data_IF_431480327699
#
_entry.id   IF_431480327699
#
_cell.length_a   1.000
_cell.length_b   1.000
_cell.length_c   1.000
_cell.angle_alpha   90.00
_cell.angle_beta   90.00
_cell.angle_gamma   90.00
#
_symmetry.space_group_name_H-M   'P 1'
#
loop_
_entity.id
_entity.type
_entity.pdbx_description
1 polymer ?
#
# COMPACT_ATOMS: atom_id res chain seq x y z
N UNK A 1 -2.07 -4.59 29.93
CA UNK A 1 -2.56 -4.98 28.25
C UNK A 1 -2.13 -3.04 28.05
N UNK A 2 -1.95 -2.36 27.17
CA UNK A 2 -1.71 -1.44 26.96
C UNK A 2 -3.14 -1.19 26.11
N UNK A 3 -4.24 -0.31 27.04
CA UNK A 3 -5.82 -0.02 26.58
C UNK A 3 -5.45 1.29 25.46
N UNK A 4 -4.17 1.49 24.88
CA UNK A 4 -4.32 2.50 23.83
C UNK A 4 -5.34 2.85 22.70
N UNK A 5 -6.12 3.58 22.26
CA UNK A 5 -7.52 3.79 21.63
C UNK A 5 -6.52 3.40 20.28
N UNK A 6 -7.63 2.83 19.26
CA UNK A 6 -7.41 2.24 17.68
C UNK A 6 -6.43 3.46 16.73
N UNK A 7 -7.12 4.74 17.13
CA UNK A 7 -5.80 5.65 16.34
C UNK A 7 -5.18 6.57 16.53
N UNK A 8 -4.80 6.00 17.92
CA UNK A 8 -3.22 6.15 18.25
C UNK A 8 -2.60 5.08 18.33
N UNK A 9 -2.66 3.86 17.50
CA UNK A 9 -2.22 2.50 17.65
C UNK A 9 -2.09 2.99 16.05
N UNK A 10 -2.93 3.34 15.45
CA UNK A 10 -2.03 3.77 13.78
C UNK A 10 -1.24 4.69 13.75
N UNK A 11 -1.22 5.63 14.48
CA UNK A 11 -0.68 6.82 14.49
C UNK A 11 1.23 6.14 14.76
N UNK A 12 0.78 5.62 15.86
CA UNK A 12 2.30 4.81 16.46
C UNK A 12 3.19 3.79 15.37
N UNK A 13 2.09 3.21 14.85
CA UNK A 13 2.04 2.23 13.54
C UNK A 13 2.92 2.79 12.69
N UNK A 14 2.05 3.93 12.11
CA UNK A 14 2.62 4.84 10.68
C UNK A 14 3.87 6.13 11.26
N UNK A 15 4.14 5.81 12.09
CA UNK A 15 5.19 6.73 12.90
C UNK A 15 6.47 5.63 12.98
N UNK A 16 6.52 4.51 13.01
CA UNK A 16 7.54 3.40 13.06
C UNK A 16 7.60 2.74 12.22
N UNK A 17 6.32 2.89 11.35
CA UNK A 17 7.24 2.27 9.88
C UNK A 17 7.58 3.22 9.07
N UNK A 18 7.49 4.84 8.96
CA UNK A 18 8.46 5.86 8.88
C UNK A 18 9.91 5.71 9.30
N UNK A 19 10.17 5.67 10.64
CA UNK A 19 11.22 5.50 11.29
C UNK A 19 11.95 4.63 11.16
N UNK A 20 11.38 3.19 10.40
CA UNK A 20 11.68 2.07 10.21
C UNK A 20 12.29 1.05 11.35
N UNK A 21 11.19 1.47 12.54
CA UNK A 21 11.32 0.46 13.71
C UNK A 21 10.44 -0.59 13.38
N UNK A 22 10.74 -1.57 12.84
CA UNK A 22 10.28 -2.96 12.68
C UNK A 22 9.23 -3.06 14.17
N UNK A 23 9.75 -3.94 14.82
CA UNK A 23 9.74 -4.41 15.84
C UNK A 23 8.27 -3.42 17.08
N UNK A 24 8.42 -2.66 16.38
CA UNK A 24 7.36 -1.39 17.34
C UNK A 24 6.16 -1.12 16.20
N UNK A 25 6.58 -1.02 15.16
CA UNK A 25 5.53 -1.47 13.83
C UNK A 25 4.69 -2.79 13.93
N UNK A 26 5.49 -4.06 14.05
CA UNK A 26 4.48 -5.17 14.29
C UNK A 26 3.99 -5.42 15.70
N UNK A 27 4.43 -4.61 16.52
CA UNK A 27 3.24 -4.54 17.65
C UNK A 27 2.41 -3.83 17.77
N UNK A 28 2.13 -2.93 17.35
CA UNK A 28 1.54 -2.21 17.12
C UNK A 28 0.14 -2.89 15.59
N UNK A 29 0.80 -3.27 15.37
CA UNK A 29 -0.13 -3.81 14.14
C UNK A 29 -0.85 -4.99 14.73
N UNK A 30 -0.11 -5.68 15.83
CA UNK A 30 -0.83 -7.18 15.96
C UNK A 30 -1.96 -6.57 17.16
N UNK A 31 -1.76 -5.23 17.87
CA UNK A 31 -2.83 -4.64 18.86
C UNK A 31 -3.96 -4.16 18.28
N UNK A 32 -3.34 -3.90 16.44
CA UNK A 32 -4.73 -3.11 15.63
C UNK A 32 -5.75 -4.78 15.65
N UNK A 33 -4.88 -5.97 14.77
CA UNK A 33 -5.69 -7.12 14.59
C UNK A 33 -6.23 -7.31 15.87
N UNK A 34 -6.21 -7.49 17.45
CA UNK A 34 -6.85 -8.14 18.38
C UNK A 34 -7.89 -7.49 18.31
N UNK A 35 -8.53 -5.99 17.73
CA UNK A 35 -9.90 -5.04 18.14
C UNK A 35 -10.24 -4.82 17.04
N UNK A 36 -9.91 -4.62 15.55
CA UNK A 36 -10.34 -4.37 14.56
C UNK A 36 -10.89 -5.70 13.94
N UNK A 37 -11.92 -6.15 13.19
CA UNK A 37 -12.19 -7.13 12.60
C UNK A 37 -11.37 -7.16 11.28
N UNK A 38 -10.92 -8.29 10.97
CA UNK A 38 -10.06 -8.82 9.67
C UNK A 38 -10.39 -8.21 8.54
N UNK A 39 -11.37 -7.98 7.73
CA UNK A 39 -11.70 -7.02 6.50
C UNK A 39 -11.93 -5.53 6.48
N UNK A 40 -11.29 -4.86 7.90
CA UNK A 40 -11.17 -3.27 7.99
C UNK A 40 -10.01 -3.31 6.91
N UNK A 41 -10.95 -1.88 6.42
CA UNK A 41 -9.73 -1.16 5.07
C UNK A 41 -8.57 -0.41 5.87
N UNK A 42 -8.54 -0.04 7.20
CA UNK A 42 -7.10 0.52 7.52
C UNK A 42 -6.77 -0.80 8.31
N UNK A 43 -6.87 -1.77 8.72
CA UNK A 43 -6.23 -3.05 8.64
C UNK A 43 -5.63 -3.93 7.95
N UNK A 44 -6.25 -4.02 6.80
CA UNK A 44 -5.56 -3.98 6.03
C UNK A 44 -4.44 -3.20 5.08
N UNK A 45 -4.88 -2.00 4.63
CA UNK A 45 -3.94 -1.01 4.77
C UNK A 45 -2.34 -1.14 5.42
N UNK A 46 -2.39 -1.39 6.73
CA UNK A 46 -1.67 -1.18 7.68
C UNK A 46 -0.56 -2.66 7.65
N UNK A 47 -1.31 -4.15 7.80
CA UNK A 47 -1.02 -5.21 6.96
C UNK A 47 -0.15 -5.14 5.99
N UNK A 48 -0.41 -4.59 4.51
CA UNK A 48 -0.19 -4.62 2.84
C UNK A 48 1.31 -3.50 3.71
N UNK A 49 1.28 -2.76 3.79
CA UNK A 49 2.29 -1.54 4.17
C UNK A 49 3.72 -2.30 5.25
N UNK A 50 3.04 -3.05 6.37
CA UNK A 50 4.06 -3.78 7.19
C UNK A 50 4.63 -5.46 5.81
N UNK A 51 3.87 -5.67 5.43
CA UNK A 51 4.28 -6.59 4.49
C UNK A 51 5.54 -6.31 3.31
N UNK A 52 4.75 -4.97 2.43
CA UNK A 52 6.15 -4.51 1.24
C UNK A 52 7.08 -4.22 2.28
N UNK A 53 7.46 -3.72 3.36
CA UNK A 53 8.48 -3.39 4.27
C UNK A 53 9.26 -4.51 4.58
N UNK A 54 8.44 -5.68 4.40
CA UNK A 54 9.34 -6.70 4.78
C UNK A 54 9.73 -7.91 3.81
N UNK A 55 9.60 -7.24 2.70
CA UNK A 55 10.10 -7.83 1.41
C UNK A 55 8.90 -9.06 1.07
N UNK A 56 7.47 -9.19 1.90
CA UNK A 56 7.08 -10.16 1.69
C UNK A 56 5.77 -9.97 0.12
N UNK A 57 6.63 -9.96 -0.80
CA UNK A 57 5.84 -8.79 -1.89
C UNK A 57 4.40 -9.79 -2.36
N UNK A 58 4.26 -11.21 -2.11
CA UNK A 58 3.21 -11.57 -2.01
C UNK A 58 1.77 -11.06 -1.25
N UNK A 59 1.95 -11.35 -0.11
CA UNK A 59 1.14 -10.94 0.81
C UNK A 59 0.76 -9.55 0.80
N UNK A 60 1.75 -8.62 0.41
CA UNK A 60 1.44 -6.82 0.20
C UNK A 60 0.48 -6.80 -0.87
N UNK A 61 1.02 -7.57 -1.78
CA UNK A 61 -0.14 -7.69 -3.41
C UNK A 61 -0.99 -8.12 -2.87
N UNK A 62 -1.66 -8.95 -2.44
CA UNK A 62 -3.01 -9.37 -2.17
C UNK A 62 -3.67 -7.97 -0.97
N UNK A 63 -3.13 -7.48 -0.11
CA UNK A 63 -3.67 -6.74 0.41
C UNK A 63 -3.95 -5.51 -0.25
N UNK A 64 -2.99 -5.07 -1.16
CA UNK A 64 -2.97 -3.90 -2.19
C UNK A 64 -4.47 -4.39 -3.02
N UNK A 65 -4.18 -5.14 -3.44
CA UNK A 65 -5.52 -6.07 -4.45
C UNK A 65 -6.92 -5.80 -3.75
N UNK A 66 -6.95 -6.10 -2.61
CA UNK A 66 -8.42 -6.16 -1.61
C UNK A 66 -8.79 -4.77 -1.11
N UNK A 67 -7.38 -3.80 -1.18
CA UNK A 67 -8.01 -1.99 -0.88
C UNK A 67 -8.33 -1.54 -2.66
N UNK A 68 -7.94 -2.18 -3.61
CA UNK A 68 -8.16 -1.73 -5.04
C UNK A 68 -9.47 -2.24 -5.66
N UNK A 69 -9.54 -3.21 -4.45
CA UNK A 69 -11.28 -4.12 -5.08
C UNK A 69 -12.53 -3.35 -4.36
N UNK A 70 -12.19 -2.62 -2.92
CA UNK A 70 -12.98 -1.50 -2.01
C UNK A 70 -12.93 -0.08 -3.11
N UNK A 71 -11.61 0.55 -3.18
CA UNK A 71 -11.52 1.86 -3.57
C UNK A 71 -10.71 2.01 -4.70
N UNK A 72 -11.90 1.58 -5.97
CA UNK A 72 -10.42 1.40 -7.74
C UNK A 72 -9.83 2.37 -7.63
N UNK A 73 -10.00 3.57 -6.85
CA UNK A 73 -8.85 4.89 -7.59
C UNK A 73 -8.21 5.15 -5.91
N UNK A 74 -7.78 4.13 -5.18
CA UNK A 74 -6.84 4.60 -4.25
C UNK A 74 -5.41 4.63 -4.52
N UNK A 75 -4.75 5.86 -4.72
CA UNK A 75 -3.89 6.05 -5.64
C UNK A 75 -2.68 4.97 -4.91
N UNK A 76 -2.16 5.31 -3.40
CA UNK A 76 -1.17 4.67 -2.57
C UNK A 76 -1.43 3.38 -3.05
N UNK A 77 -2.42 2.60 -2.80
CA UNK A 77 -2.37 1.10 -3.10
C UNK A 77 -2.28 0.33 -4.64
N UNK A 78 -2.61 1.24 -5.51
CA UNK A 78 -2.26 1.39 -7.10
C UNK A 78 -0.39 1.71 -7.69
N UNK A 79 -0.19 2.71 -7.06
CA UNK A 79 1.09 2.56 -7.08
C UNK A 79 1.98 1.31 -6.36
N UNK A 80 1.65 0.97 -4.97
CA UNK A 80 2.41 0.19 -3.84
C UNK A 80 2.07 -1.18 -4.63
N UNK A 81 0.98 -1.72 -5.82
CA UNK A 81 0.77 -2.81 -6.08
C UNK A 81 1.75 -2.80 -7.56
N UNK A 82 1.21 -1.82 -8.12
CA UNK A 82 2.23 -1.42 -9.49
C UNK A 82 4.02 -1.55 -9.44
N UNK A 83 4.77 -1.12 -7.97
CA UNK A 83 6.03 -1.28 -7.36
C UNK A 83 6.28 -2.96 -7.27
N UNK A 84 5.29 -3.78 -6.54
CA UNK A 84 5.48 -4.96 -6.65
C UNK A 84 5.17 -5.58 -7.93
N UNK A 85 4.77 -5.54 -9.21
CA UNK A 85 4.80 -6.26 -10.38
C UNK A 85 5.94 -5.49 -10.80
N UNK A 86 6.15 -4.30 -10.66
CA UNK A 86 7.61 -4.04 -11.94
C UNK A 86 8.56 -4.98 -10.99
N UNK A 87 8.94 -5.02 -9.87
CA UNK A 87 9.91 -5.75 -9.18
C UNK A 87 9.88 -7.30 -9.57
N UNK A 88 8.76 -7.53 -9.67
CA UNK A 88 8.64 -9.28 -10.62
C UNK A 88 8.50 -8.97 -12.05
N UNK A 89 8.89 -8.05 -12.68
CA UNK A 89 8.92 -7.93 -13.95
C UNK A 89 7.82 -8.10 -14.89
N UNK A 90 6.87 -7.75 -14.44
CA UNK A 90 5.34 -8.11 -15.08
C UNK A 90 4.92 -6.37 -15.26
N UNK A 91 5.88 -5.56 -16.14
CA UNK A 91 5.95 -4.10 -16.21
C UNK A 91 4.59 -3.69 -16.82
N UNK A 92 4.42 -4.63 -18.05
CA UNK A 92 2.26 -4.33 -18.19
C UNK A 92 1.53 -4.64 -17.46
N UNK A 93 1.42 -5.26 -16.59
CA UNK A 93 0.96 -5.66 -15.10
C UNK A 93 0.45 -3.89 -14.51
N UNK A 94 1.95 -3.33 -14.10
CA UNK A 94 2.18 -2.27 -13.14
C UNK A 94 1.68 -1.19 -13.83
N UNK A 95 1.51 -0.95 -15.15
CA UNK A 95 1.18 0.07 -16.02
C UNK A 95 -0.48 -0.33 -16.17
N UNK A 96 -0.82 -1.29 -16.11
CA UNK A 96 -2.33 -1.38 -16.28
C UNK A 96 -3.21 -0.60 -14.86
N UNK A 97 -1.93 -1.34 -13.76
CA UNK A 97 -2.96 -1.01 -12.27
C UNK A 97 -2.71 0.57 -11.99
N UNK A 98 -2.10 0.83 -12.58
CA UNK A 98 -1.82 2.62 -12.37
C UNK A 98 -2.79 3.23 -13.52
N UNK A 99 -3.09 2.91 -14.81
CA UNK A 99 -3.92 3.53 -15.57
C UNK A 99 -5.16 3.34 -15.56
N UNK A 100 -5.46 2.12 -14.64
CA UNK A 100 -7.06 1.57 -13.94
C UNK A 100 -7.28 2.94 -12.98
N UNK A 101 -6.60 2.82 -12.09
CA UNK A 101 -6.31 4.48 -10.80
C UNK A 101 -6.35 5.29 -11.06
N UNK A 102 -5.74 6.21 -12.47
CA UNK A 102 -5.69 7.28 -13.07
C UNK A 102 -6.76 7.96 -14.05
N UNK A 103 -7.01 6.68 -14.48
CA UNK A 103 -8.96 7.58 -14.81
C UNK A 103 -9.89 7.25 -13.60
N UNK A 104 -9.59 7.06 -12.46
CA UNK A 104 -10.62 7.55 -11.64
C UNK A 104 -9.82 8.75 -10.64
N UNK A 105 -9.18 8.99 -10.70
CA UNK A 105 -8.00 9.94 -9.86
C UNK A 105 -7.55 10.65 -11.58
N UNK A 106 -8.32 11.45 -12.71
CA UNK A 106 -7.07 12.24 -13.70
C UNK A 106 -6.20 13.58 -13.15
N UNK A 107 -6.98 13.87 -11.96
CA UNK A 107 -5.66 15.19 -11.39
C UNK A 107 -4.43 14.59 -10.69
N UNK A 108 -4.41 13.14 -10.29
CA UNK A 108 -3.52 12.72 -9.55
C UNK A 108 -1.98 12.82 -9.96
N UNK A 109 -1.41 13.65 -9.24
CA UNK A 109 0.10 14.14 -9.75
C UNK A 109 0.67 12.58 -9.12
N UNK A 110 0.75 12.06 -8.07
CA UNK A 110 1.42 10.68 -7.64
C UNK A 110 1.13 9.86 -9.16
N UNK A 111 0.02 9.66 -9.62
CA UNK A 111 -0.09 8.51 -10.58
C UNK A 111 0.09 8.96 -11.60
N UNK A 112 0.03 10.16 -11.87
CA UNK A 112 0.78 10.98 -13.65
C UNK A 112 2.59 10.14 -13.17
N UNK A 113 3.30 10.61 -12.24
CA UNK A 113 4.77 10.62 -11.58
C UNK A 113 5.08 8.82 -11.60
N UNK A 114 4.02 8.17 -11.35
CA UNK A 114 4.54 6.78 -11.37
C UNK A 114 4.06 5.99 -12.90
N UNK A 115 3.30 6.73 -13.58
CA UNK A 115 3.08 6.14 -14.87
C UNK A 115 4.23 6.38 -15.33
N UNK A 116 4.45 7.44 -15.42
CA UNK A 116 6.23 7.62 -16.51
C UNK A 116 7.32 7.45 -16.29
N UNK A 117 6.87 6.41 -15.16
CA UNK A 117 8.48 5.48 -14.64
C UNK A 117 8.50 4.41 -16.04
N UNK A 118 7.10 4.43 -16.65
CA UNK A 118 6.97 2.99 -17.42
C UNK A 118 6.33 3.38 -18.63
N UNK A 119 6.19 4.89 -19.21
CA UNK A 119 6.07 5.05 -20.43
C UNK A 119 7.83 4.95 -20.96
N UNK A 120 8.15 4.58 -22.14
CA UNK A 120 9.31 4.91 -22.66
C UNK A 120 9.36 6.64 -22.71
N UNK A 121 10.97 6.89 -22.28
CA UNK A 121 11.19 8.59 -22.49
C UNK A 121 10.65 8.56 -24.33
N UNK A 122 10.13 9.60 -24.80
CA UNK A 122 9.91 9.77 -26.38
C UNK A 122 11.11 10.70 -26.60
N UNK A 123 12.47 9.46 -27.21
CA UNK A 123 13.24 10.20 -27.86
C UNK A 123 13.29 11.41 -28.40
N UNK A 124 13.55 13.06 -27.98
CA UNK A 124 13.24 14.04 -28.89
C UNK A 124 14.37 13.65 -29.85
#
# INVERSE_FOLDING_TARGET
MDDAPVELRFARFVAAMKESRTADAERELAALKERLPAGSLGLVRAQAWFDLRAGRDAAAADGYRTILERLPGDEEAAINLASIQSRQQKTEEARATLDAASRLQPDSAALRAALAQFTPAARQ
#
